data_IF_847841820722
#
_entry.id   IF_847841820722
#
_cell.length_a   1.000
_cell.length_b   1.000
_cell.length_c   1.000
_cell.angle_alpha   90.00
_cell.angle_beta   90.00
_cell.angle_gamma   90.00
#
_symmetry.space_group_name_H-M   'P 1'
#
loop_
_entity.id
_entity.type
_entity.pdbx_description
1 polymer ?
#
# COMPACT_ATOMS: atom_id res chain seq x y z
N UNK A 1 -21.53 -2.08 0.36
CA UNK A 1 -21.01 -1.21 1.52
C UNK A 1 -22.66 -0.77 1.79
N UNK A 2 -23.52 -1.09 2.36
CA UNK A 2 -24.32 -0.59 2.92
C UNK A 2 -24.59 0.41 4.48
N UNK A 3 -23.64 -0.31 5.41
CA UNK A 3 -23.01 0.42 6.79
C UNK A 3 -22.34 1.73 6.53
N UNK A 4 -21.75 1.49 5.57
CA UNK A 4 -20.67 3.12 5.04
C UNK A 4 -21.88 4.03 4.36
N UNK A 5 -22.95 3.56 3.82
CA UNK A 5 -23.84 4.82 3.40
C UNK A 5 -24.74 5.75 4.71
N UNK A 6 -25.25 4.14 5.34
CA UNK A 6 -25.62 4.44 6.74
C UNK A 6 -24.84 5.84 8.17
N UNK A 7 -23.62 5.60 7.92
CA UNK A 7 -22.62 6.42 7.95
C UNK A 7 -22.34 7.62 7.64
N UNK A 8 -22.51 7.95 6.43
CA UNK A 8 -22.51 9.42 5.62
C UNK A 8 -23.73 9.82 5.82
N UNK A 9 -24.48 9.30 5.99
CA UNK A 9 -25.99 10.20 5.83
C UNK A 9 -27.15 10.28 7.15
N UNK A 10 -26.14 9.20 8.33
CA UNK A 10 -27.05 9.29 9.41
C UNK A 10 -26.28 9.46 10.96
N UNK A 11 -24.78 9.29 10.49
CA UNK A 11 -23.94 8.98 11.78
C UNK A 11 -22.37 9.31 11.32
N UNK A 12 -22.12 10.81 10.74
CA UNK A 12 -21.01 10.63 10.28
C UNK A 12 -19.67 10.62 11.04
N UNK A 13 -20.00 10.69 12.41
CA UNK A 13 -19.18 10.82 13.38
C UNK A 13 -19.94 9.69 14.17
N UNK A 14 -18.76 8.48 14.30
CA UNK A 14 -19.36 7.26 15.06
C UNK A 14 -18.93 7.28 16.34
N UNK A 15 -19.34 6.82 17.57
CA UNK A 15 -18.16 6.53 18.83
C UNK A 15 -18.52 4.95 18.81
N UNK A 16 -17.09 4.12 18.87
CA UNK A 16 -17.15 3.05 19.73
C UNK A 16 -17.23 2.77 20.52
N UNK A 17 -18.87 2.47 21.71
CA UNK A 17 -18.66 2.21 23.21
C UNK A 17 -17.92 1.12 23.18
N UNK A 18 -17.57 1.02 24.66
CA UNK A 18 -17.08 -0.26 25.33
C UNK A 18 -15.50 -0.58 24.74
N UNK A 19 -14.94 -0.06 24.07
CA UNK A 19 -13.55 0.30 24.01
C UNK A 19 -12.31 0.76 24.97
N UNK A 20 -11.80 0.21 25.71
CA UNK A 20 -10.89 0.99 26.80
C UNK A 20 -10.33 2.44 26.66
N UNK A 21 -10.13 2.50 25.17
CA UNK A 21 -9.90 4.16 24.81
C UNK A 21 -10.56 4.72 24.16
N UNK A 22 -10.66 5.93 24.07
CA UNK A 22 -11.81 6.68 22.99
C UNK A 22 -11.65 6.12 21.30
N UNK A 23 -12.51 5.70 20.64
CA UNK A 23 -12.53 5.44 19.61
C UNK A 23 -13.65 6.11 18.92
N UNK A 24 -12.95 6.87 17.89
CA UNK A 24 -14.41 7.41 17.02
C UNK A 24 -14.07 6.52 15.46
N UNK A 25 -15.15 7.14 14.56
CA UNK A 25 -14.62 7.58 12.95
C UNK A 25 -15.69 8.26 12.34
N UNK A 26 -15.59 8.69 10.99
CA UNK A 26 -15.63 9.83 10.26
C UNK A 26 -15.58 9.07 9.07
N UNK A 27 -16.82 9.55 8.37
CA UNK A 27 -17.07 8.78 7.19
C UNK A 27 -17.82 9.43 6.01
N UNK A 28 -17.71 10.36 5.99
CA UNK A 28 -18.30 11.63 5.01
C UNK A 28 -16.52 12.16 4.32
N UNK A 29 -16.66 12.15 2.77
CA UNK A 29 -15.01 12.51 2.20
C UNK A 29 -14.77 13.81 2.91
N UNK A 30 -15.49 15.38 2.69
CA UNK A 30 -14.74 16.24 3.14
C UNK A 30 -14.42 16.50 5.25
N UNK A 31 -14.77 15.38 5.96
CA UNK A 31 -14.10 15.27 7.02
C UNK A 31 -12.84 14.59 7.20
N UNK A 32 -12.86 13.15 6.36
CA UNK A 32 -12.05 12.32 6.16
C UNK A 32 -10.71 13.36 5.58
N UNK A 33 -10.35 14.27 4.00
CA UNK A 33 -10.22 15.17 3.83
C UNK A 33 -9.55 15.95 4.65
N UNK A 34 -10.39 16.92 5.60
CA UNK A 34 -9.83 17.82 6.91
C UNK A 34 -8.59 16.95 7.14
N UNK A 35 -9.15 16.32 8.07
CA UNK A 35 -7.96 15.44 8.87
C UNK A 35 -6.83 15.03 8.22
N UNK A 36 -6.78 14.58 7.02
CA UNK A 36 -5.82 14.54 6.22
C UNK A 36 -4.74 15.99 5.93
N UNK A 37 -5.24 16.75 5.72
CA UNK A 37 -4.43 18.03 5.13
C UNK A 37 -4.58 19.01 6.42
N UNK A 38 -4.37 18.36 8.24
CA UNK A 38 -4.31 19.37 9.27
C UNK A 38 -3.30 18.68 9.84
N UNK A 39 -1.87 18.55 9.53
CA UNK A 39 -0.99 17.46 10.61
C UNK A 39 -0.92 18.15 12.02
N UNK A 40 -1.26 19.76 12.26
CA UNK A 40 -1.76 20.12 13.71
C UNK A 40 -2.39 19.14 14.44
N UNK A 41 -3.54 19.57 14.31
CA UNK A 41 -4.54 18.48 15.36
C UNK A 41 -4.83 17.01 14.95
N UNK A 42 -3.84 16.62 13.84
CA UNK A 42 -4.32 14.84 13.66
C UNK A 42 -2.99 14.51 13.34
N UNK A 43 -2.18 13.29 14.15
CA UNK A 43 -1.31 13.41 14.60
C UNK A 43 -1.08 11.78 14.18
N UNK A 44 0.07 10.92 13.88
CA UNK A 44 0.17 10.01 13.49
C UNK A 44 1.03 8.80 14.84
N UNK A 45 1.45 9.94 15.89
CA UNK A 45 2.62 8.93 16.90
C UNK A 45 1.80 7.97 17.63
N UNK A 46 1.07 7.10 17.45
CA UNK A 46 0.51 6.51 17.88
C UNK A 46 0.16 5.17 16.75
N UNK A 47 0.34 5.57 15.68
CA UNK A 47 0.55 4.62 14.25
C UNK A 47 -0.81 4.15 13.65
N UNK A 48 -1.05 4.09 12.81
CA UNK A 48 -2.21 3.91 11.80
C UNK A 48 -3.46 2.94 12.36
N UNK A 49 -3.24 1.42 13.22
CA UNK A 49 -4.03 1.18 14.00
C UNK A 49 -4.77 1.42 14.81
N UNK A 50 -5.89 0.72 15.90
CA UNK A 50 -6.64 1.13 16.82
C UNK A 50 -6.03 1.17 17.81
N UNK A 51 -4.08 0.28 17.93
CA UNK A 51 -3.60 -0.05 19.33
C UNK A 51 -2.66 1.72 19.73
N UNK A 52 -2.38 1.84 20.77
CA UNK A 52 -1.79 2.89 21.11
C UNK A 52 -0.04 2.81 20.84
N UNK A 53 0.57 2.30 20.17
CA UNK A 53 1.75 1.80 19.96
C UNK A 53 2.59 2.62 19.99
N UNK A 54 3.74 3.07 20.53
CA UNK A 54 4.32 3.93 20.29
C UNK A 54 5.63 3.62 19.80
N UNK A 55 5.99 2.61 18.95
CA UNK A 55 7.16 2.18 18.09
C UNK A 55 7.40 3.52 17.42
N UNK A 56 8.63 3.62 18.12
CA UNK A 56 9.27 4.78 16.58
C UNK A 56 10.45 3.97 15.90
N UNK A 57 10.23 4.89 14.81
CA UNK A 57 11.53 4.62 13.51
C UNK A 57 10.51 3.82 11.92
N UNK A 58 9.47 4.32 12.35
CA UNK A 58 8.72 4.09 11.02
C UNK A 58 8.32 5.06 10.10
N UNK A 59 8.19 5.77 9.44
CA UNK A 59 7.57 6.80 8.66
C UNK A 59 6.46 7.14 8.67
N UNK A 60 6.15 6.41 8.75
CA UNK A 60 4.40 6.44 9.15
C UNK A 60 3.63 7.42 10.50
N UNK A 61 4.83 6.73 11.48
CA UNK A 61 4.86 7.17 13.05
C UNK A 61 4.80 8.60 13.21
N UNK A 62 5.99 9.01 12.48
CA UNK A 62 6.82 10.28 12.45
C UNK A 62 5.41 11.85 11.92
N UNK A 63 5.23 12.86 13.12
CA UNK A 63 4.72 14.05 12.29
C UNK A 63 5.84 14.88 11.89
N UNK A 64 5.06 16.26 11.28
CA UNK A 64 6.29 17.04 11.02
C UNK A 64 7.10 17.62 11.96
N UNK A 65 8.22 18.16 12.20
CA UNK A 65 8.91 18.26 11.07
C UNK A 65 9.83 16.84 10.54
N UNK A 66 10.16 15.09 11.33
CA UNK A 66 10.54 14.68 11.27
C UNK A 66 10.38 13.69 10.47
N UNK A 67 9.11 13.53 10.27
CA UNK A 67 8.26 12.97 8.83
C UNK A 67 8.72 13.81 7.50
N UNK A 68 9.08 14.58 6.88
CA UNK A 68 9.30 15.52 6.31
C UNK A 68 10.45 15.01 5.64
N UNK A 69 11.38 15.46 6.70
CA UNK A 69 13.03 15.10 6.59
C UNK A 69 13.18 13.65 6.22
N UNK A 70 12.58 12.34 6.61
CA UNK A 70 13.10 11.13 6.61
C UNK A 70 11.93 10.74 4.86
N UNK A 71 10.92 11.41 4.47
CA UNK A 71 9.62 11.17 3.77
C UNK A 71 11.13 12.09 2.47
N UNK A 72 11.76 13.12 2.39
CA UNK A 72 12.41 13.54 1.61
C UNK A 72 13.54 12.94 1.17
N UNK A 73 14.00 12.32 2.02
CA UNK A 73 15.17 11.04 1.37
C UNK A 73 14.85 10.04 1.07
N UNK A 74 13.43 9.33 1.53
CA UNK A 74 13.30 8.62 0.55
C UNK A 74 12.47 8.46 -0.86
N UNK A 75 12.14 9.81 -1.02
CA UNK A 75 11.22 9.86 -2.09
C UNK A 75 11.92 10.12 -3.39
N UNK A 76 13.07 9.89 -3.60
CA UNK A 76 13.90 10.10 -5.04
C UNK A 76 13.81 8.73 -5.58
N UNK A 77 14.05 7.68 -4.43
CA UNK A 77 13.41 6.13 -4.87
C UNK A 77 12.03 5.54 -5.35
N UNK A 78 11.21 6.89 -5.20
CA UNK A 78 9.79 6.28 -5.25
C UNK A 78 9.21 7.44 -6.43
N UNK A 79 10.24 8.38 -7.10
CA UNK A 79 9.48 9.31 -7.99
C UNK A 79 9.27 8.29 -9.12
N UNK A 80 8.30 9.14 -10.34
CA UNK A 80 7.67 8.06 -11.43
C UNK A 80 8.81 7.67 -12.20
N UNK A 81 9.73 8.52 -12.85
CA UNK A 81 11.18 7.95 -13.24
C UNK A 81 11.65 6.91 -12.86
N UNK A 82 12.04 6.91 -11.18
CA UNK A 82 12.74 5.51 -11.08
C UNK A 82 12.01 4.37 -11.09
N UNK A 83 10.41 4.48 -10.45
CA UNK A 83 9.48 3.28 -10.59
C UNK A 83 9.25 2.75 -12.41
N UNK A 84 8.97 3.57 -13.36
CA UNK A 84 9.11 3.43 -14.56
C UNK A 84 10.37 2.28 -14.60
N UNK A 85 11.60 2.42 -14.65
CA UNK A 85 12.82 1.68 -14.80
C UNK A 85 12.68 0.40 -14.59
N UNK A 86 11.65 0.11 -13.49
CA UNK A 86 11.55 -1.26 -13.22
C UNK A 86 10.21 -2.15 -14.01
N UNK A 87 9.75 -1.10 -14.86
CA UNK A 87 8.25 -1.76 -15.35
C UNK A 87 9.04 -3.24 -16.29
N UNK A 88 9.95 -3.14 -17.03
CA UNK A 88 10.25 -4.36 -17.74
C UNK A 88 10.71 -5.27 -17.28
N UNK A 89 11.00 -5.46 -16.11
CA UNK A 89 10.94 -6.49 -15.03
C UNK A 89 10.02 -7.17 -14.60
N UNK A 90 9.59 -6.14 -14.25
CA UNK A 90 7.69 -6.57 -13.46
C UNK A 90 6.95 -7.40 -14.63
N UNK A 91 6.56 -6.86 -15.81
CA UNK A 91 6.42 -7.00 -16.92
C UNK A 91 6.73 -8.52 -17.47
N UNK A 92 7.98 -8.68 -17.62
CA UNK A 92 8.68 -10.08 -17.68
C UNK A 92 7.90 -10.79 -16.61
N UNK A 93 8.41 -10.77 -15.32
CA UNK A 93 7.92 -11.48 -14.74
C UNK A 93 6.36 -11.90 -14.52
N UNK A 94 5.16 -10.93 -14.87
CA UNK A 94 4.31 -11.36 -15.37
C UNK A 94 4.04 -12.15 -16.31
N UNK A 95 4.52 -12.02 -16.90
CA UNK A 95 4.79 -12.71 -18.15
C UNK A 95 4.96 -14.03 -17.85
N UNK A 96 5.99 -14.54 -17.01
CA UNK A 96 6.58 -15.96 -16.85
C UNK A 96 5.38 -16.94 -15.56
N UNK A 97 4.77 -15.79 -15.11
CA UNK A 97 4.31 -16.54 -13.96
C UNK A 97 2.85 -17.08 -14.94
N UNK A 98 2.44 -16.44 -16.09
CA UNK A 98 1.46 -16.34 -16.89
C UNK A 98 1.87 -18.04 -17.53
N UNK A 99 2.81 -18.09 -18.11
CA UNK A 99 3.79 -18.92 -18.83
C UNK A 99 3.19 -20.78 -17.62
N UNK A 100 3.61 -20.19 -16.57
CA UNK A 100 3.39 -20.89 -15.70
C UNK A 100 2.25 -22.01 -15.38
N UNK A 101 1.54 -21.47 -16.04
CA UNK A 101 -0.36 -22.11 -15.88
C UNK A 101 -1.08 -21.58 -16.67
N UNK A 102 -0.64 -21.39 -17.96
CA UNK A 102 -1.71 -20.97 -19.24
C UNK A 102 -2.06 -21.90 -19.76
N UNK A 103 -1.70 -23.04 -19.45
CA UNK A 103 -1.86 -24.40 -19.93
C UNK A 103 -2.84 -25.10 -19.02
N UNK A 104 -3.04 -24.76 -17.52
CA UNK A 104 -4.37 -25.80 -16.80
C UNK A 104 -5.44 -25.19 -16.72
N UNK A 105 -5.83 -24.28 -17.59
CA UNK A 105 -7.27 -23.99 -17.57
C UNK A 105 -8.01 -23.40 -16.40
N UNK A 106 -7.82 -23.36 -15.48
CA UNK A 106 -8.05 -22.78 -14.14
C UNK A 106 -6.69 -22.46 -13.20
N UNK A 107 -6.63 -21.43 -12.57
CA UNK A 107 -5.45 -21.20 -11.55
C UNK A 107 -5.96 -20.07 -10.25
N UNK A 108 -5.61 -19.92 -9.23
CA UNK A 108 -5.48 -19.56 -7.74
C UNK A 108 -4.89 -18.26 -8.14
N UNK A 109 -5.30 -17.24 -8.67
CA UNK A 109 -4.10 -15.61 -8.75
C UNK A 109 -3.84 -15.02 -7.91
N UNK A 110 -4.59 -15.17 -6.31
CA UNK A 110 -3.63 -14.27 -5.56
C UNK A 110 -2.30 -14.90 -5.31
N UNK A 111 -2.24 -16.16 -4.80
CA UNK A 111 -0.94 -16.70 -4.47
C UNK A 111 -0.13 -16.82 -5.71
N UNK A 112 -0.74 -17.54 -6.93
CA UNK A 112 0.19 -18.25 -8.50
C UNK A 112 0.67 -16.64 -9.17
N UNK A 113 -0.15 -15.32 -8.92
CA UNK A 113 0.13 -14.30 -9.83
C UNK A 113 -0.11 -12.70 -9.46
N UNK A 114 -0.87 -12.93 -8.11
CA UNK A 114 -1.00 -11.28 -7.90
C UNK A 114 -0.48 -10.84 -6.61
N UNK A 115 0.42 -11.92 -6.11
CA UNK A 115 1.41 -11.78 -5.29
C UNK A 115 2.80 -11.65 -4.93
N UNK A 116 2.87 -12.36 -6.27
CA UNK A 116 4.37 -12.65 -6.92
C UNK A 116 4.90 -11.17 -7.24
N UNK A 117 4.37 -10.29 -8.13
CA UNK A 117 4.22 -9.16 -8.07
C UNK A 117 4.69 -8.23 -7.53
N UNK A 118 4.20 -7.88 -6.34
CA UNK A 118 4.50 -6.33 -5.73
C UNK A 118 5.67 -7.13 -4.65
N UNK A 119 5.70 -8.54 -4.99
CA UNK A 119 6.93 -8.76 -3.84
C UNK A 119 8.16 -8.75 -4.71
N UNK A 120 8.09 -9.00 -5.89
CA UNK A 120 9.29 -8.92 -6.94
C UNK A 120 9.55 -7.36 -7.07
N UNK A 121 9.07 -6.73 -7.12
CA UNK A 121 8.54 -4.71 -7.38
C UNK A 121 9.09 -4.67 -5.88
N UNK A 122 8.87 -4.53 -4.82
CA UNK A 122 9.63 -4.55 -3.70
C UNK A 122 10.86 -4.85 -3.76
N UNK A 123 11.35 -6.27 -3.93
CA UNK A 123 12.93 -6.35 -3.35
C UNK A 123 14.09 -6.07 -4.80
N UNK A 124 13.51 -5.77 -5.91
CA UNK A 124 13.87 -4.64 -6.98
C UNK A 124 14.67 -3.90 -6.18
N UNK A 125 13.21 -2.78 -5.90
CA UNK A 125 13.03 -1.03 -4.98
C UNK A 125 14.20 -1.32 -4.08
N UNK A 126 14.15 -2.29 -3.32
CA UNK A 126 14.99 -2.26 -1.99
C UNK A 126 16.80 -2.59 -2.41
N UNK A 127 17.04 -3.12 -3.22
CA UNK A 127 18.26 -3.79 -3.70
C UNK A 127 18.50 -5.33 -3.40
N UNK A 128 17.53 -6.30 -2.88
CA UNK A 128 17.75 -7.13 -2.41
C UNK A 128 18.11 -8.30 -3.27
N UNK A 129 19.50 -8.99 -2.97
CA UNK A 129 19.37 -10.50 -3.73
C UNK A 129 18.06 -11.33 -4.13
N UNK A 130 17.86 -11.64 -5.07
CA UNK A 130 16.79 -12.40 -5.89
C UNK A 130 16.87 -13.86 -4.99
N UNK A 131 17.49 -14.25 -4.39
CA UNK A 131 17.59 -15.94 -3.78
C UNK A 131 17.04 -15.24 -2.23
N UNK A 132 16.93 -14.08 -1.78
CA UNK A 132 16.20 -14.06 -0.71
C UNK A 132 14.54 -13.82 -0.86
N UNK A 133 14.20 -13.13 -2.25
CA UNK A 133 12.87 -12.94 -2.28
C UNK A 133 11.74 -14.16 -1.82
N UNK A 134 12.01 -15.13 -1.18
CA UNK A 134 11.14 -16.17 -0.95
C UNK A 134 11.31 -16.13 0.26
N UNK A 135 12.07 -14.88 1.52
CA UNK A 135 12.11 -15.41 2.66
C UNK A 135 10.85 -13.88 2.96
N UNK A 136 11.53 -13.09 2.24
CA UNK A 136 10.40 -11.48 2.31
C UNK A 136 9.25 -12.20 2.24
N UNK A 137 8.77 -13.03 0.88
CA UNK A 137 7.43 -12.78 1.04
C UNK A 137 6.26 -13.62 2.02
N UNK A 138 7.79 -14.82 2.83
CA UNK A 138 7.00 -14.70 4.10
C UNK A 138 7.29 -14.31 5.38
N UNK A 139 7.82 -13.29 5.43
CA UNK A 139 7.90 -11.98 6.39
C UNK A 139 6.83 -11.21 5.89
N UNK A 140 6.58 -11.05 5.06
CA UNK A 140 5.65 -10.00 4.61
C UNK A 140 4.13 -10.87 4.95
N UNK A 141 3.74 -12.07 4.48
CA UNK A 141 2.60 -12.72 5.07
C UNK A 141 2.51 -12.65 7.00
N UNK A 142 3.57 -13.25 7.38
CA UNK A 142 3.54 -12.90 8.94
C UNK A 142 3.20 -11.95 9.06
N UNK A 143 4.14 -10.68 8.97
CA UNK A 143 3.67 -9.71 9.36
C UNK A 143 2.35 -9.22 8.97
N UNK A 144 1.46 -8.95 7.99
CA UNK A 144 0.48 -8.53 7.73
C UNK A 144 -0.67 -9.53 8.64
N UNK A 145 -0.50 -11.17 8.80
CA UNK A 145 -1.31 -12.03 9.59
C UNK A 145 -1.16 -11.28 11.14
N UNK A 146 0.03 -10.80 11.52
CA UNK A 146 0.36 -9.88 12.49
C UNK A 146 -0.39 -8.68 13.15
N UNK A 147 -1.05 -8.05 12.09
CA UNK A 147 -2.02 -7.04 12.55
C UNK A 147 -3.18 -6.76 13.13
N UNK A 148 -3.39 -8.65 12.70
CA UNK A 148 -5.00 -9.27 13.30
C UNK A 148 -4.42 -9.78 14.90
N UNK A 149 -3.15 -10.82 14.86
CA UNK A 149 -3.16 -12.03 15.59
C UNK A 149 -1.34 -11.41 15.96
N UNK A 150 -1.17 -10.41 16.54
CA UNK A 150 0.10 -10.05 17.27
C UNK A 150 1.29 -11.02 16.93
N UNK A 151 1.14 -12.41 18.15
CA UNK A 151 1.81 -13.23 18.07
C UNK A 151 2.35 -14.09 17.07
N UNK A 152 1.99 -13.43 16.04
CA UNK A 152 2.39 -14.02 14.51
C UNK A 152 3.35 -13.51 13.54
N UNK A 153 3.81 -12.24 14.05
CA UNK A 153 4.58 -10.93 13.69
C UNK A 153 5.68 -11.29 14.09
N UNK A 154 5.98 -11.48 15.72
CA UNK A 154 7.18 -11.64 16.76
C UNK A 154 8.29 -11.97 15.86
N UNK A 155 8.32 -13.40 15.32
CA UNK A 155 9.80 -13.71 14.90
C UNK A 155 10.00 -13.12 13.33
N UNK A 156 9.19 -13.01 12.55
CA UNK A 156 9.07 -12.79 11.15
C UNK A 156 9.55 -11.26 11.60
N UNK A 157 9.25 -10.42 12.23
CA UNK A 157 10.01 -9.01 12.50
C UNK A 157 11.17 -9.13 12.91
N UNK A 158 11.77 -9.90 14.24
CA UNK A 158 12.85 -10.12 14.63
C UNK A 158 13.67 -10.37 13.31
N UNK A 159 13.22 -11.16 12.44
CA UNK A 159 14.30 -12.28 11.46
C UNK A 159 14.64 -10.94 10.30
N UNK A 160 13.88 -10.22 10.16
CA UNK A 160 13.16 -9.14 9.24
C UNK A 160 14.22 -8.08 9.56
N UNK A 161 14.15 -7.83 10.81
CA UNK A 161 15.26 -6.69 11.66
C UNK A 161 16.34 -7.02 11.49
N UNK A 162 17.11 -7.91 12.15
CA UNK A 162 18.05 -8.55 11.76
C UNK A 162 18.54 -9.14 10.45
N UNK A 163 18.24 -9.23 9.41
CA UNK A 163 18.79 -9.26 7.99
C UNK A 163 19.34 -7.99 7.51
N UNK A 164 18.11 -6.88 7.65
CA UNK A 164 18.18 -5.99 7.04
C UNK A 164 19.35 -5.03 8.00
N UNK A 165 19.70 -5.52 9.07
CA UNK A 165 20.87 -4.71 9.92
C UNK A 165 21.86 -5.20 9.14
N UNK A 166 21.80 -6.59 9.33
CA UNK A 166 23.74 -6.82 8.32
C UNK A 166 23.26 -6.42 7.49
N UNK A 167 22.75 -6.25 6.21
CA UNK A 167 22.88 -5.34 4.83
C UNK A 167 23.31 -3.89 5.34
N UNK A 168 22.32 -3.63 6.39
CA UNK A 168 23.25 -2.12 6.67
C UNK A 168 24.87 -2.17 6.77
N UNK A 169 25.18 -2.81 7.68
CA UNK A 169 26.47 -3.03 8.01
C UNK A 169 27.44 -3.47 7.06
N UNK A 170 27.06 -4.43 6.21
CA UNK A 170 27.92 -4.94 5.26
C UNK A 170 28.17 -3.81 4.19
N UNK A 171 27.45 -2.76 3.64
CA UNK A 171 27.28 -2.05 2.73
C UNK A 171 28.07 -1.31 2.99
N UNK A 172 27.91 -0.46 4.00
CA UNK A 172 28.97 0.49 5.20
C UNK A 172 30.20 -0.08 5.01
N UNK A 173 30.56 -1.08 5.77
CA UNK A 173 31.96 -1.40 5.70
C UNK A 173 32.46 -1.89 4.17
N UNK A 174 31.73 -2.25 3.41
CA UNK A 174 32.02 -2.52 1.62
C UNK A 174 32.66 -1.06 1.16
N UNK A 175 31.74 0.38 1.75
CA UNK A 175 31.87 1.43 1.51
C UNK A 175 33.33 2.25 2.44
N UNK A 176 33.71 1.84 3.36
CA UNK A 176 34.89 1.89 4.22
C UNK A 176 36.18 1.58 3.67
N UNK A 177 35.83 0.10 3.39
CA UNK A 177 36.80 -0.84 2.48
C UNK A 177 37.86 -0.46 1.44
N UNK A 178 36.59 0.21 0.89
CA UNK A 178 37.07 0.98 -0.38
C UNK A 178 37.79 1.61 -0.72
N UNK A 179 38.71 1.94 -1.55
CA UNK A 179 39.89 2.62 -2.54
C UNK A 179 39.28 4.39 -2.83
N UNK A 180 37.95 3.84 -3.14
CA UNK A 180 37.28 5.21 -4.34
C UNK A 180 37.11 6.26 -4.15
N UNK A 181 36.90 7.04 -4.75
CA UNK A 181 36.85 8.95 -4.59
C UNK A 181 36.01 8.88 -3.71
N UNK A 182 36.06 9.90 -2.60
CA UNK A 182 35.01 10.17 -1.69
C UNK A 182 33.85 10.41 -2.00
N UNK A 183 34.64 11.34 -3.56
CA UNK A 183 33.54 12.46 -3.98
C UNK A 183 32.57 11.34 -5.03
N UNK A 184 33.03 10.14 -5.46
CA UNK A 184 31.89 9.25 -6.18
C UNK A 184 31.30 8.45 -5.09
N UNK A 185 29.63 8.20 -5.67
CA UNK A 185 28.29 7.65 -5.12
C UNK A 185 28.87 6.64 -4.97
N UNK A 186 28.94 5.67 -4.03
CA UNK A 186 29.31 4.72 -3.53
C UNK A 186 27.98 3.31 -4.13
N UNK A 187 26.76 3.85 -4.45
CA UNK A 187 25.41 3.02 -4.95
C UNK A 187 25.58 3.00 -6.42
N UNK A 188 25.86 1.55 -6.12
CA UNK A 188 25.50 1.11 -7.79
C UNK A 188 27.28 1.21 -8.54
N UNK A 189 28.59 1.85 -7.84
CA UNK A 189 29.62 1.33 -7.65
C UNK A 189 30.47 0.29 -6.96
N UNK A 190 29.92 0.67 -5.57
CA UNK A 190 30.50 -0.13 -4.69
C UNK A 190 29.58 -1.19 -3.68
N UNK A 191 28.42 -0.95 -4.09
CA UNK A 191 27.10 -1.72 -3.02
C UNK A 191 25.77 -1.76 -4.34
N UNK A 192 25.25 -2.20 -3.97
CA UNK A 192 24.15 -2.45 -5.30
C UNK A 192 23.21 -1.26 -5.28
N UNK A 193 22.73 -1.64 -6.45
CA UNK A 193 21.90 -0.17 -6.10
C UNK A 193 20.63 -0.63 -5.83
N UNK A 194 19.85 0.65 -5.28
CA UNK A 194 18.33 -0.18 -4.29
C UNK A 194 18.57 0.76 -2.62
N UNK A 195 17.24 0.99 -2.42
CA UNK A 195 17.13 1.89 -0.86
C UNK A 195 18.10 1.51 -0.21
N UNK A 196 18.13 0.17 0.27
CA UNK A 196 18.66 0.07 1.45
C UNK A 196 20.55 0.49 1.53
N UNK A 197 20.78 0.49 -0.01
CA UNK A 197 22.29 0.99 0.14
C UNK A 197 22.12 2.69 0.23
N UNK A 198 20.94 3.30 -0.45
CA UNK A 198 20.97 4.70 -0.22
C UNK A 198 20.46 4.55 1.31
N UNK A 199 19.77 4.58 2.31
CA UNK A 199 19.79 4.37 3.12
C UNK A 199 20.97 4.01 4.22
N UNK A 200 21.77 3.38 3.89
CA UNK A 200 22.94 2.97 4.59
C UNK A 200 24.26 3.86 3.91
N UNK A 201 24.54 4.54 3.07
CA UNK A 201 25.53 5.20 2.30
C UNK A 201 25.30 6.21 2.51
N UNK A 202 24.16 7.16 2.26
CA UNK A 202 24.04 8.61 2.60
C UNK A 202 23.53 8.89 3.79
N UNK A 203 24.16 10.00 4.45
CA UNK A 203 23.89 10.89 5.47
C UNK A 203 22.61 11.94 5.02
N UNK A 204 21.51 12.39 5.97
CA UNK A 204 20.47 13.12 6.83
C UNK A 204 21.35 14.37 5.72
N UNK A 205 19.91 15.11 5.79
CA UNK A 205 20.38 17.15 5.29
C UNK A 205 21.34 17.30 6.36
N UNK A 206 21.64 17.06 7.61
CA UNK A 206 22.17 17.77 8.61
C UNK A 206 23.38 16.62 8.82
N UNK A 207 23.85 15.50 8.17
CA UNK A 207 25.46 15.00 8.03
C UNK A 207 24.99 13.97 8.90
N UNK A 208 23.81 13.07 9.70
CA UNK A 208 24.42 12.29 10.27
C UNK A 208 23.48 10.95 9.37
N UNK A 209 23.88 10.05 9.70
CA UNK A 209 23.87 8.94 9.10
C UNK A 209 22.57 8.41 10.09
N UNK A 210 21.04 7.72 9.60
CA UNK A 210 20.20 6.88 9.87
C UNK A 210 20.29 5.79 10.80
N UNK A 211 19.84 5.41 12.19
CA UNK A 211 20.56 4.57 12.96
C UNK A 211 20.15 3.16 12.14
N UNK A 212 20.94 2.01 12.35
CA UNK A 212 20.15 0.76 11.49
C UNK A 212 19.41 0.62 12.05
N UNK A 213 18.56 0.91 13.45
CA UNK A 213 17.83 0.17 13.61
C UNK A 213 16.31 0.92 13.25
N UNK A 214 16.29 2.23 13.05
CA UNK A 214 15.69 2.59 12.13
C UNK A 214 15.28 2.53 10.67
N UNK A 215 16.27 2.61 9.90
CA UNK A 215 16.57 1.89 8.55
C UNK A 215 15.74 0.69 8.52
N UNK A 216 15.89 -0.82 9.26
CA UNK A 216 15.10 -2.02 9.47
C UNK A 216 13.89 -2.02 9.80
N UNK A 217 13.02 -0.53 10.86
CA UNK A 217 12.07 0.00 11.09
C UNK A 217 11.27 0.26 9.54
N UNK A 218 11.89 1.37 9.00
CA UNK A 218 11.29 1.63 7.67
C UNK A 218 11.29 0.27 6.45
N UNK A 219 12.10 -0.24 6.63
CA UNK A 219 12.13 -1.34 5.24
C UNK A 219 11.02 -2.64 5.58
N UNK A 220 11.01 -2.75 6.92
CA UNK A 220 9.75 -3.63 7.43
C UNK A 220 8.47 -2.75 7.30
N UNK A 221 8.12 -1.71 7.75
CA UNK A 221 7.21 -1.09 6.99
C UNK A 221 6.66 -1.19 5.64
N UNK A 222 7.66 -0.77 4.62
CA UNK A 222 7.39 -0.90 3.41
C UNK A 222 7.20 -1.75 2.58
N UNK A 223 7.58 -3.02 3.44
CA UNK A 223 7.08 -3.96 2.91
C UNK A 223 5.53 -4.28 3.52
N UNK A 224 5.56 -4.38 4.03
CA UNK A 224 4.05 -4.37 5.11
C UNK A 224 3.18 -3.68 4.06
N UNK A 225 3.51 -2.75 3.87
CA UNK A 225 2.98 -1.51 2.86
C UNK A 225 2.25 -1.73 1.35
N UNK A 226 3.47 -2.32 0.73
CA UNK A 226 3.38 -2.55 -0.65
C UNK A 226 3.22 -4.25 -0.95
N UNK A 227 3.20 -5.24 0.05
CA UNK A 227 3.04 -6.24 -0.20
C UNK A 227 1.45 -6.62 -0.64
N UNK A 228 0.08 -6.51 0.50
CA UNK A 228 -0.83 -6.82 0.24
C UNK A 228 -1.87 -6.04 -0.45
N UNK A 229 -1.41 -4.24 0.06
CA UNK A 229 -2.50 -3.44 -0.75
C UNK A 229 -2.50 -3.74 -2.41
N UNK A 230 -1.12 -3.82 -2.89
CA UNK A 230 -1.17 -4.10 -4.51
C UNK A 230 -1.50 -5.33 -4.72
N UNK A 231 -1.43 -6.57 -4.09
CA UNK A 231 -1.65 -7.29 -4.03
C UNK A 231 -3.63 -7.36 -4.12
N UNK A 232 -3.51 -6.94 -3.37
CA UNK A 232 -5.47 -6.82 -3.15
C UNK A 232 -6.26 -5.82 -3.83
N UNK A 233 -5.09 -4.68 -4.95
CA UNK A 233 -5.69 -3.56 -5.64
C UNK A 233 -5.87 -4.76 -7.27
N UNK A 234 -4.85 -5.64 -6.81
CA UNK A 234 -4.44 -6.53 -8.67
C UNK A 234 -5.74 -7.57 -8.61
N UNK A 235 -5.99 -8.00 -7.44
CA UNK A 235 -7.28 -8.91 -7.43
C UNK A 235 -8.39 -8.24 -7.28
N UNK A 236 -8.77 -7.25 -7.03
CA UNK A 236 -9.97 -6.41 -6.26
C UNK A 236 -10.32 -5.86 -7.81
N UNK A 237 -9.11 -5.09 -8.94
CA UNK A 237 -9.77 -4.97 -10.11
C UNK A 237 -9.97 -5.75 -10.82
N UNK A 238 -9.30 -7.31 -10.80
CA UNK A 238 -9.97 -8.49 -11.73
C UNK A 238 -11.29 -9.02 -11.28
N UNK A 239 -11.14 -9.09 -10.38
CA UNK A 239 -12.43 -9.37 -9.23
C UNK A 239 -13.66 -8.42 -10.19
N UNK A 240 -13.60 -7.07 -10.13
CA UNK A 240 -14.89 -6.35 -10.30
C UNK A 240 -15.00 -6.05 -11.34
N UNK A 241 -13.84 -6.67 -12.44
CA UNK A 241 -14.07 -6.88 -13.84
C UNK A 241 -15.10 -7.61 -14.20
N UNK A 242 -14.60 -8.94 -13.73
CA UNK A 242 -15.45 -10.23 -13.59
C UNK A 242 -16.62 -10.12 -13.43
N UNK A 243 -17.45 -9.32 -11.85
CA UNK A 243 -18.35 -9.10 -12.03
C UNK A 243 -19.49 -8.36 -13.26
N UNK A 244 -18.67 -7.51 -13.55
CA UNK A 244 -19.62 -6.52 -14.69
C UNK A 244 -19.23 -7.09 -16.08
N UNK A 245 -19.30 -7.39 -16.99
CA UNK A 245 -18.90 -8.06 -18.05
C UNK A 245 -18.91 -6.76 -19.34
N UNK A 246 -20.09 -5.78 -19.03
CA UNK A 246 -19.98 -4.36 -19.52
C UNK A 246 -18.69 -4.01 -19.57
N UNK A 247 -17.87 -4.26 -18.24
CA UNK A 247 -17.10 -3.11 -18.08
C UNK A 247 -16.16 -3.70 -18.56
N UNK A 248 -15.98 -5.19 -18.20
CA UNK A 248 -14.63 -5.64 -18.73
C UNK A 248 -14.43 -5.49 -20.51
N UNK A 249 -15.80 -5.79 -20.84
CA UNK A 249 -16.03 -5.72 -22.79
C UNK A 249 -15.02 -4.60 -23.25
N UNK A 250 -15.63 -3.10 -22.20
CA UNK A 250 -14.89 -1.56 -22.51
C UNK A 250 -13.51 -2.08 -22.21
N UNK A 251 -12.39 -2.24 -21.13
CA UNK A 251 -11.20 -2.30 -21.28
C UNK A 251 -10.45 -3.05 -22.19
N UNK A 252 -11.31 -4.40 -22.96
CA UNK A 252 -10.55 -5.23 -23.64
C UNK A 252 -10.77 -4.55 -25.00
N UNK A 253 -11.68 -4.09 -25.59
CA UNK A 253 -12.01 -3.26 -26.41
C UNK A 253 -11.07 -1.93 -26.86
N UNK A 254 -10.40 -1.15 -25.58
CA UNK A 254 -9.49 -0.30 -25.38
C UNK A 254 -8.50 -0.10 -24.19
N UNK A 255 -7.40 -0.43 -24.66
CA UNK A 255 -6.05 -1.09 -23.46
C UNK A 255 -5.61 -0.12 -22.65
N UNK A 256 -6.43 1.74 -23.06
CA UNK A 256 -5.90 2.63 -22.09
C UNK A 256 -7.05 2.74 -20.89
N UNK A 257 -7.60 1.64 -21.13
CA UNK A 257 -9.07 2.12 -19.85
C UNK A 257 -8.34 0.84 -18.95
N UNK A 258 -7.23 0.84 -19.21
CA UNK A 258 -6.81 -0.61 -18.16
C UNK A 258 -6.34 0.21 -16.93
N UNK A 259 -5.90 1.52 -17.15
CA UNK A 259 -5.25 2.63 -16.20
C UNK A 259 -6.82 2.97 -15.47
N UNK A 260 -7.82 3.44 -15.89
CA UNK A 260 -8.71 3.73 -15.41
C UNK A 260 -9.50 2.58 -14.60
N UNK A 261 -9.44 1.23 -15.47
CA UNK A 261 -9.82 0.32 -14.21
C UNK A 261 -9.30 0.18 -12.81
N UNK A 262 -8.38 0.28 -12.63
CA UNK A 262 -6.79 0.59 -11.62
C UNK A 262 -7.46 2.15 -10.79
N UNK A 263 -8.04 2.77 -11.37
CA UNK A 263 -8.37 4.08 -10.49
C UNK A 263 -9.45 3.65 -10.00
N UNK A 264 -10.16 3.90 -10.79
CA UNK A 264 -11.83 2.95 -10.59
C UNK A 264 -11.93 1.77 -9.12
N UNK A 265 -10.81 1.00 -9.45
CA UNK A 265 -10.82 -0.13 -8.42
C UNK A 265 -10.46 0.83 -7.08
N UNK A 266 -9.27 1.51 -7.22
CA UNK A 266 -8.96 2.34 -6.08
C UNK A 266 -9.99 3.07 -5.32
N UNK A 267 -10.90 3.67 -6.07
CA UNK A 267 -12.08 4.51 -5.49
C UNK A 267 -13.28 3.58 -5.02
N UNK A 268 -13.42 2.43 -5.52
CA UNK A 268 -14.60 1.67 -5.96
C UNK A 268 -14.19 0.50 -4.60
N UNK A 269 -13.27 -0.47 -4.47
CA UNK A 269 -12.58 -1.18 -3.49
C UNK A 269 -11.41 -0.62 -3.13
N UNK A 270 -11.17 0.06 -2.18
CA UNK A 270 -10.05 0.43 -1.93
C UNK A 270 -8.69 -0.69 -0.86
N UNK A 271 -8.06 -1.21 -1.14
CA UNK A 271 -7.71 -2.30 -0.53
C UNK A 271 -7.05 -1.84 1.04
N UNK A 272 -6.86 -0.33 0.95
CA UNK A 272 -7.27 -0.27 2.97
C UNK A 272 -8.53 0.75 2.70
N UNK A 273 -9.49 0.14 3.96
CA UNK A 273 -10.53 0.14 4.04
C UNK A 273 -10.71 2.21 5.15
N UNK A 274 -9.27 1.88 5.96
CA UNK A 274 -9.34 3.37 6.63
C UNK A 274 -8.18 3.46 7.38
N UNK A 275 -7.77 4.10 7.93
CA UNK A 275 -6.96 4.01 9.12
C UNK A 275 -6.96 5.02 9.95
N UNK A 276 -6.20 4.88 11.17
CA UNK A 276 -6.58 5.87 12.40
C UNK A 276 -5.77 7.10 12.54
N UNK A 277 -6.36 7.94 13.15
CA UNK A 277 -5.16 9.26 13.32
C UNK A 277 -5.54 9.20 15.03
N UNK A 278 -4.52 9.86 15.58
CA UNK A 278 -5.08 10.43 16.90
C UNK A 278 -5.60 12.31 17.27
N UNK A 279 -5.79 12.72 17.64
CA UNK A 279 -6.04 14.20 17.54
C UNK A 279 -5.20 14.81 18.89
N UNK A 280 -4.61 15.88 18.92
CA UNK A 280 -3.93 16.39 19.61
C UNK A 280 -4.68 17.76 20.51
N UNK A 281 -5.70 17.28 20.20
CA UNK A 281 -6.16 18.75 20.85
C UNK A 281 -7.88 18.10 20.72
N UNK A 282 -9.32 18.84 21.72
CA UNK A 282 -10.47 18.20 21.61
C UNK A 282 -11.28 18.54 20.11
N UNK A 283 -11.74 18.50 18.95
CA UNK A 283 -12.48 18.75 18.05
C UNK A 283 -13.82 18.39 17.71
N UNK A 284 -15.01 18.94 17.18
CA UNK A 284 -15.80 18.93 17.12
C UNK A 284 -16.12 18.82 15.96
N UNK A 285 -17.03 17.47 15.63
CA UNK A 285 -17.57 17.00 13.91
C UNK A 285 -19.25 16.82 14.35
N UNK A 286 -19.88 17.73 13.48
CA UNK A 286 -21.01 17.58 13.68
C UNK A 286 -21.78 17.18 15.04
N UNK A 287 -21.58 18.47 15.31
CA UNK A 287 -21.65 18.33 16.60
C UNK A 287 -21.69 17.21 17.89
N UNK A 288 -20.68 16.56 17.46
CA UNK A 288 -19.77 15.31 18.42
C UNK A 288 -18.16 15.78 18.78
N UNK A 289 -18.54 15.88 20.16
CA UNK A 289 -17.13 16.20 20.81
C UNK A 289 -16.38 14.98 20.75
N UNK A 290 -15.04 15.05 20.42
CA UNK A 290 -14.34 13.92 19.89
C UNK A 290 -12.99 14.74 21.19
N UNK A 291 -12.77 14.43 22.55
CA UNK A 291 -11.78 14.27 23.52
C UNK A 291 -10.30 14.38 22.91
N UNK A 292 -9.49 15.06 23.31
CA UNK A 292 -8.08 14.71 23.31
C UNK A 292 -7.39 13.35 23.29
N UNK A 293 -6.25 13.18 22.49
CA UNK A 293 -5.63 11.71 22.17
C UNK A 293 -7.06 10.32 22.25
N UNK A 294 -7.96 10.40 21.65
CA UNK A 294 -8.90 9.79 20.80
C UNK A 294 -7.93 9.02 19.51
N UNK A 295 -8.39 7.55 19.50
CA UNK A 295 -8.06 7.56 17.99
C UNK A 295 -9.22 7.57 17.16
N UNK A 296 -9.07 8.13 15.91
CA UNK A 296 -10.41 8.71 15.08
C UNK A 296 -9.99 7.67 13.61
N UNK A 297 -10.82 7.25 13.35
CA UNK A 297 -10.20 5.90 11.87
C UNK A 297 -11.32 7.02 10.71
N UNK A 298 -10.59 7.31 9.51
CA UNK A 298 -10.80 7.67 8.83
C UNK A 298 -11.58 7.23 7.60
N UNK A 299 -12.47 6.73 7.43
CA UNK A 299 -13.11 5.90 6.76
C UNK A 299 -12.99 5.84 4.98
N UNK A 300 -11.69 5.65 3.97
CA UNK A 300 -11.06 5.39 3.22
C UNK A 300 -12.55 5.61 1.92
N UNK A 301 -13.10 4.12 2.69
CA UNK A 301 -14.16 3.30 1.56
C UNK A 301 -15.15 3.78 1.74
N UNK A 302 -15.47 4.28 2.95
CA UNK A 302 -16.37 5.23 2.83
C UNK A 302 -16.65 6.63 1.83
N UNK A 303 -15.58 7.39 2.38
CA UNK A 303 -15.31 8.80 1.87
C UNK A 303 -15.31 8.60 0.30
N UNK A 304 -14.59 7.71 -0.17
CA UNK A 304 -14.61 7.18 -1.51
C UNK A 304 -16.16 7.14 -2.43
N UNK A 305 -17.34 7.08 -1.16
CA UNK A 305 -17.95 6.73 -1.80
C UNK A 305 -19.43 8.10 -1.69
N UNK A 306 -18.89 8.80 -1.13
CA UNK A 306 -19.72 10.09 -1.11
C UNK A 306 -20.09 10.50 -2.73
N UNK A 307 -22.04 10.63 -2.14
CA UNK A 307 -22.57 11.48 -3.61
C UNK A 307 -22.70 12.84 -3.48
N UNK A 308 -21.78 13.75 -2.53
CA UNK A 308 -21.36 14.80 -2.37
C UNK A 308 -19.83 14.74 -3.41
N UNK A 309 -19.28 14.22 -3.88
CA UNK A 309 -17.98 14.11 -4.81
C UNK A 309 -17.90 13.30 -5.96
N UNK A 310 -19.16 12.20 -6.01
CA UNK A 310 -18.74 10.86 -7.02
C UNK A 310 -20.04 10.94 -7.63
N UNK A 311 -20.72 10.93 -9.02
CA UNK A 311 -21.36 10.96 -9.33
C UNK A 311 -21.76 9.09 -9.50
N UNK A 312 -23.05 9.09 -9.40
CA UNK A 312 -23.52 7.64 -9.34
C UNK A 312 -22.21 6.60 -8.46
N UNK A 313 -21.71 7.16 -6.92
CA UNK A 313 -20.84 6.45 -6.48
C UNK A 313 -21.18 4.74 -6.32
N UNK A 314 -21.74 4.04 -6.38
CA UNK A 314 -21.78 2.88 -5.81
C UNK A 314 -22.29 2.22 -7.06
N UNK A 315 -21.81 2.28 -8.41
CA UNK A 315 -21.29 2.03 -10.00
C UNK A 315 -20.11 1.72 -10.02
N UNK A 316 -19.57 0.62 -10.23
CA UNK A 316 -18.35 0.50 -11.08
C UNK A 316 -18.42 1.22 -12.53
N UNK A 317 -17.31 1.94 -12.64
CA UNK A 317 -17.59 2.28 -14.22
C UNK A 317 -16.38 3.14 -14.77
N UNK A 318 -15.14 1.91 -15.57
CA UNK A 318 -14.11 1.89 -15.86
C UNK A 318 -13.77 3.54 -16.71
N UNK A 319 -14.88 3.95 -17.53
CA UNK A 319 -14.72 5.49 -18.45
C UNK A 319 -15.60 6.59 -17.18
N UNK A 320 -15.14 6.14 -15.69
CA UNK A 320 -15.50 7.16 -15.27
C UNK A 320 -14.87 8.83 -15.55
N UNK A 321 -14.58 9.82 -15.74
CA UNK A 321 -14.06 10.87 -15.90
C UNK A 321 -12.90 11.18 -14.49
N UNK A 322 -11.20 10.34 -15.28
CA UNK A 322 -10.01 10.52 -14.58
C UNK A 322 -10.12 11.80 -13.33
N UNK A 323 -10.65 12.64 -14.05
CA UNK A 323 -10.62 13.82 -13.12
C UNK A 323 -11.35 13.54 -11.71
N UNK A 324 -12.26 13.11 -11.77
CA UNK A 324 -13.67 12.76 -11.06
C UNK A 324 -13.00 11.41 -10.25
N UNK A 325 -12.24 10.20 -10.85
CA UNK A 325 -11.85 9.46 -10.01
C UNK A 325 -10.50 9.59 -9.02
N UNK A 326 -9.65 9.95 -9.69
CA UNK A 326 -8.42 10.63 -9.09
C UNK A 326 -8.46 11.61 -7.85
N UNK A 327 -10.10 11.99 -7.51
CA UNK A 327 -10.37 12.58 -6.39
C UNK A 327 -10.22 11.49 -4.96
N UNK A 328 -10.22 10.10 -5.31
CA UNK A 328 -10.31 9.10 -4.10
C UNK A 328 -8.87 9.10 -3.21
N UNK A 329 -9.49 9.03 -2.18
CA UNK A 329 -8.64 9.20 -1.01
C UNK A 329 -8.05 7.66 -0.64
N UNK A 330 -7.67 6.78 -1.15
CA UNK A 330 -7.10 5.53 -1.06
C UNK A 330 -5.64 5.49 -1.03
N UNK A 331 -4.84 6.70 -1.82
CA UNK A 331 -3.37 6.64 -0.91
C UNK A 331 -3.48 7.65 -0.24
N UNK A 332 -4.43 8.26 0.52
CA UNK A 332 -4.49 9.35 1.65
C UNK A 332 -4.40 10.53 0.90
N UNK A 333 -3.97 11.52 1.83
CA UNK A 333 -4.07 12.84 1.31
C UNK A 333 -3.03 13.57 1.85
N UNK A 334 -2.20 14.71 1.69
CA UNK A 334 -1.46 15.77 2.48
C UNK A 334 -0.02 15.62 2.56
N UNK A 335 0.40 15.46 4.40
CA UNK A 335 1.72 15.32 4.17
C UNK A 335 2.11 13.29 3.83
N UNK A 336 1.02 13.14 4.42
CA UNK A 336 1.37 11.26 4.43
C UNK A 336 0.86 10.42 3.28
N UNK A 337 0.66 11.36 2.00
CA UNK A 337 0.17 10.76 0.59
C UNK A 337 1.06 9.47 0.87
N UNK A 338 0.38 8.45 -0.07
CA UNK A 338 1.17 7.31 -0.36
C UNK A 338 2.22 7.44 -1.16
N UNK A 339 3.57 6.85 -0.22
CA UNK A 339 4.95 7.27 -0.86
C UNK A 339 5.10 6.19 -2.21
N UNK A 340 4.49 5.28 -2.06
CA UNK A 340 4.53 3.85 -3.18
C UNK A 340 3.24 3.87 -4.12
N UNK A 341 2.47 5.26 -4.34
CA UNK A 341 1.20 5.30 -5.34
C UNK A 341 1.40 5.24 -6.72
N UNK A 342 2.48 5.14 -6.87
CA UNK A 342 3.27 5.26 -8.57
C UNK A 342 3.92 4.00 -8.79
N UNK A 343 3.76 3.29 -7.91
CA UNK A 343 4.38 1.63 -8.19
C UNK A 343 3.43 0.72 -7.98
N UNK A 344 2.25 1.04 -6.77
CA UNK A 344 0.94 0.13 -7.55
C UNK A 344 0.64 0.31 -8.05
N UNK A 345 0.75 1.60 -8.64
CA UNK A 345 -0.45 1.69 -9.98
C UNK A 345 0.22 1.23 -11.06
N UNK A 346 1.36 1.18 -11.43
CA UNK A 346 2.09 0.45 -12.48
C UNK A 346 2.36 -1.06 -12.25
N UNK A 347 2.35 -1.64 -11.15
CA UNK A 347 2.19 -3.02 -10.74
C UNK A 347 0.74 -3.81 -11.40
N UNK A 348 -0.12 -2.59 -10.84
CA UNK A 348 -1.99 -3.30 -10.88
C UNK A 348 -2.14 -3.27 -12.59
N UNK A 349 -1.33 -1.93 -12.94
CA UNK A 349 -1.84 -1.70 -14.71
C UNK A 349 -0.80 -3.04 -15.38
N UNK A 350 0.01 -3.29 -15.05
CA UNK A 350 1.27 -4.56 -15.98
C UNK A 350 0.35 -6.00 -15.75
N UNK A 351 -0.19 -5.81 -14.78
CA UNK A 351 -0.74 -7.35 -13.92
C UNK A 351 -1.68 -7.64 -14.49
N UNK A 352 -2.61 -6.71 -14.69
CA UNK A 352 -4.11 -6.81 -15.32
C UNK A 352 -3.62 -6.52 -17.13
N UNK A 353 -2.90 -5.50 -17.52
CA UNK A 353 -2.52 -5.75 -19.13
C UNK A 353 -2.11 -7.16 -19.53
N UNK A 354 -1.39 -8.13 -18.95
CA UNK A 354 -1.09 -8.77 -19.15
C UNK A 354 -2.08 -10.31 -18.79
N UNK A 355 -2.81 -10.03 -18.16
CA UNK A 355 -3.78 -11.22 -18.22
C UNK A 355 -4.93 -10.95 -19.14
N UNK A 356 -5.00 -9.39 -19.70
CA UNK A 356 -5.59 -9.84 -20.44
C UNK A 356 -5.46 -9.33 -22.12
N UNK A 357 -4.10 -9.36 -21.87
CA UNK A 357 -3.23 -10.07 -23.51
C UNK A 357 -3.21 -11.67 -23.44
N UNK A 358 -3.00 -12.29 -22.50
CA UNK A 358 -2.81 -13.76 -22.49
C UNK A 358 -4.07 -14.52 -22.59
N UNK A 359 -5.23 -13.79 -22.28
CA UNK A 359 -6.74 -14.44 -21.64
C UNK A 359 -8.02 -13.72 -22.40
N UNK A 360 -8.27 -14.29 -23.63
CA UNK A 360 -9.97 -13.43 -24.12
C UNK A 360 -10.74 -14.01 -23.56
N UNK A 361 -11.06 -15.07 -22.59
CA UNK A 361 -11.82 -15.27 -21.45
C UNK A 361 -11.64 -15.93 -20.45
N UNK A 362 -11.64 -14.98 -19.67
CA UNK A 362 -11.83 -15.13 -17.92
C UNK A 362 -13.09 -15.19 -17.44
N UNK A 363 -13.24 -15.94 -16.59
CA UNK A 363 -14.36 -16.29 -15.65
C UNK A 363 -14.14 -16.76 -14.49
N UNK A 364 -14.96 -15.80 -13.52
CA UNK A 364 -14.78 -16.38 -11.90
C UNK A 364 -15.06 -17.39 -11.70
N UNK A 365 -14.04 -18.33 -10.76
CA UNK A 365 -14.44 -19.70 -10.33
C UNK A 365 -15.37 -19.09 -8.58
N UNK A 366 -16.36 -19.49 -7.97
CA UNK A 366 -16.95 -19.09 -7.27
C UNK A 366 -16.48 -20.75 -5.74
N UNK A 367 -16.37 -20.41 -4.65
CA UNK A 367 -16.67 -19.23 -3.88
C UNK A 367 -14.94 -18.39 -3.75
N UNK A 368 -15.28 -16.66 -3.78
CA UNK A 368 -14.14 -16.07 -3.28
C UNK A 368 -13.87 -15.55 -1.90
N UNK A 369 -12.80 -15.96 -1.59
CA UNK A 369 -12.41 -15.10 0.15
C UNK A 369 -11.97 -14.25 0.38
N UNK A 370 -12.35 -13.33 1.22
CA UNK A 370 -11.25 -12.22 1.86
C UNK A 370 -10.15 -12.63 2.62
N UNK A 371 -9.34 -11.06 2.49
CA UNK A 371 -8.02 -11.27 3.13
C UNK A 371 -8.27 -10.78 4.52
N UNK A 372 -7.46 -11.67 5.30
CA UNK A 372 -7.89 -11.84 7.11
C UNK A 372 -8.06 -9.99 7.40
N UNK A 373 -6.91 -9.24 7.83
CA UNK A 373 -7.12 -7.93 8.40
C UNK A 373 -8.51 -6.84 8.27
N UNK A 374 -9.09 -6.46 9.37
CA UNK A 374 -10.74 -6.40 9.07
C UNK A 374 -10.26 -4.63 8.47
N UNK A 375 -9.40 -4.07 8.35
CA UNK A 375 -9.07 -2.90 7.82
C UNK A 375 -8.87 -2.90 6.25
N UNK A 376 -8.12 -4.12 6.10
CA UNK A 376 -7.83 -4.39 4.68
C UNK A 376 -9.25 -5.28 3.71
N UNK A 377 -9.05 -4.70 2.38
CA UNK A 377 -10.10 -5.22 1.52
C UNK A 377 -9.55 -5.70 0.42
N UNK A 378 -9.43 -7.06 0.18
CA UNK A 378 -8.45 -8.18 -0.77
C UNK A 378 -9.64 -9.19 -1.32
N UNK A 379 -8.98 -9.80 -2.26
CA UNK A 379 -9.76 -11.32 -2.05
C UNK A 379 -8.28 -12.51 -1.98
N UNK A 380 -8.58 -13.23 -0.90
CA UNK A 380 -7.40 -13.82 -0.80
C UNK A 380 -7.61 -15.16 -1.30
N UNK A 381 -8.56 -15.93 -1.92
CA UNK A 381 -8.79 -16.54 -3.01
C UNK A 381 -9.67 -16.11 -4.21
N UNK A 382 -8.76 -16.03 -4.88
CA UNK A 382 -9.50 -15.75 -6.90
C UNK A 382 -8.99 -16.54 -7.46
N UNK A 383 -10.19 -17.77 -7.80
CA UNK A 383 -9.92 -18.65 -8.84
C UNK A 383 -10.60 -18.09 -9.85
N UNK A 384 -9.89 -18.20 -10.65
CA UNK A 384 -10.33 -17.88 -12.32
C UNK A 384 -10.27 -19.27 -13.71
N UNK A 385 -10.94 -19.44 -14.20
CA UNK A 385 -10.65 -20.20 -15.19
C UNK A 385 -10.96 -19.80 -16.66
N UNK A 386 -10.41 -20.62 -17.59
CA UNK A 386 -10.34 -19.72 -19.11
C UNK A 386 -10.68 -20.86 -20.17
N UNK A 387 -10.65 -20.96 -21.21
CA UNK A 387 -11.22 -21.75 -22.60
C UNK A 387 -10.12 -21.58 -23.21
#
# INVERSE_FOLDING_TARGET
MPAYAHLREQCPVHHFSGLENPMYSLARYQDVQSVLLDPKTWSNRFGPGISYDRNVGDLQRYDPPEHQVRRRFLRAQFLPRTVSASEPAIRQLAHDLVDGFENDGTVELHDNYALPLPVKAFTELMGIPDEDSGRFKSWADDLTLGMTYPDRSRDAREALSTFTRNLVISRREAVAASKSDPDEDPVGTIVPEGLISHLACHPLEDGTFMPDSEVASMIGQLLVAGHETTTSLITNTLWRLLLNPEEMVKVRGNSELVSNAIEESLRYDPPVLGLCKTNNEPVVYHDVEIPQDSKVMILYASANRDADVFDSPDKFMVERPLIETKRHLSFGWGSHFCLGAHLARQTGRIALSVLLERFDQLHLVEPTERVVPPFLWGRRALTVAWQ
#
